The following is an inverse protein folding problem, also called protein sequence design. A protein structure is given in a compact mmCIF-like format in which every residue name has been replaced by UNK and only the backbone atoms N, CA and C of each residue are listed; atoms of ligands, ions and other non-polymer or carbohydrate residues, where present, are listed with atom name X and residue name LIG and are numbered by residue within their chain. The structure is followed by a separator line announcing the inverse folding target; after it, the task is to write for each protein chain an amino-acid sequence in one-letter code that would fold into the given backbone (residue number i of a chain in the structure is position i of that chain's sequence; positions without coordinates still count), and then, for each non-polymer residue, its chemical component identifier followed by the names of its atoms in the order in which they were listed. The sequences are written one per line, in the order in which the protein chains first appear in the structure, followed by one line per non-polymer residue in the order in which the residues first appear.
data_IF_549488288141
#
_entry.id   IF_549488288141
#
_cell.length_a   1.000
_cell.length_b   1.000
_cell.length_c   1.000
_cell.angle_alpha   90.00
_cell.angle_beta   90.00
_cell.angle_gamma   90.00
#
_symmetry.space_group_name_H-M   'P 1'
#
loop_
_entity.id
_entity.type
_entity.pdbx_description
1 polymer ?
#
# COMPACT_ATOMS: atom_id res chain seq x y z
N UNK A 1 -0.61 57.58 -39.51
CA UNK A 1 -1.60 58.98 -39.03
C UNK A 1 -1.94 59.01 -37.64
N UNK A 2 -1.49 59.39 -37.04
CA UNK A 2 -2.37 59.99 -35.45
C UNK A 2 -2.01 59.11 -34.46
N UNK A 3 -0.89 59.48 -33.62
CA UNK A 3 -0.46 60.38 -32.24
C UNK A 3 -1.54 60.70 -31.46
N UNK A 4 -1.00 60.39 -30.46
CA UNK A 4 -0.79 61.75 -29.27
C UNK A 4 -0.83 60.41 -27.81
N UNK A 5 0.01 60.94 -27.00
CA UNK A 5 1.13 61.59 -26.35
C UNK A 5 0.36 61.77 -24.86
N UNK A 6 1.12 61.76 -23.74
CA UNK A 6 1.33 62.35 -22.78
C UNK A 6 0.59 62.19 -21.32
N UNK A 7 1.47 61.92 -20.71
CA UNK A 7 1.61 62.69 -18.94
C UNK A 7 2.39 61.53 -17.84
N UNK A 8 3.44 62.50 -17.93
CA UNK A 8 4.42 62.24 -16.27
C UNK A 8 3.72 62.90 -15.31
N UNK A 9 4.14 62.67 -14.30
CA UNK A 9 4.33 63.29 -13.32
C UNK A 9 5.20 62.32 -11.84
N UNK A 10 6.08 63.16 -11.64
CA UNK A 10 7.33 62.47 -11.36
C UNK A 10 6.76 63.19 -9.42
N UNK A 11 7.39 62.02 -8.25
CA UNK A 11 6.91 62.66 -6.99
C UNK A 11 8.59 62.15 -6.71
N UNK A 12 9.57 62.92 -6.13
CA UNK A 12 10.65 62.96 -5.61
C UNK A 12 10.38 63.19 -3.90
N UNK A 13 11.09 62.19 -3.09
CA UNK A 13 10.65 62.27 -1.80
C UNK A 13 12.76 61.79 -1.27
N UNK A 14 13.13 62.54 -0.77
CA UNK A 14 14.59 62.97 -0.26
C UNK A 14 14.62 61.38 0.41
N UNK A 15 16.39 61.19 0.29
CA UNK A 15 17.18 60.12 1.51
C UNK A 15 17.66 60.84 2.51
N UNK A 16 17.51 60.92 3.75
CA UNK A 16 18.18 61.43 5.07
C UNK A 16 19.26 59.82 5.34
N UNK A 17 20.71 60.07 5.20
CA UNK A 17 20.95 59.04 5.87
C UNK A 17 20.97 58.92 7.56
N UNK A 18 20.79 57.34 8.30
CA UNK A 18 20.87 57.17 9.62
C UNK A 18 22.24 56.60 9.36
N UNK A 19 23.49 57.03 9.80
CA UNK A 19 25.06 55.99 10.26
C UNK A 19 24.19 55.88 11.83
N UNK A 20 24.54 54.52 12.16
CA UNK A 20 24.68 53.31 13.26
C UNK A 20 25.99 52.55 13.27
N UNK A 21 26.92 52.55 13.86
CA UNK A 21 27.66 51.48 13.88
C UNK A 21 27.37 50.36 14.87
N UNK A 22 27.58 49.56 14.40
CA UNK A 22 27.25 48.24 15.64
C UNK A 22 28.31 47.31 15.40
N UNK A 23 28.96 47.43 16.53
CA UNK A 23 29.91 46.68 17.30
C UNK A 23 29.55 45.08 16.57
N UNK A 24 30.77 44.42 16.37
CA UNK A 24 30.61 42.82 15.66
C UNK A 24 30.18 42.38 17.13
N UNK A 25 29.78 41.52 17.47
CA UNK A 25 29.27 40.62 18.68
C UNK A 25 29.51 39.14 18.12
N UNK A 26 30.36 38.34 18.67
CA UNK A 26 30.27 37.13 18.76
C UNK A 26 29.68 36.18 17.86
N UNK A 27 29.79 35.16 17.26
CA UNK A 27 29.59 34.22 16.40
C UNK A 27 28.62 33.01 17.48
N UNK A 28 27.66 32.73 16.96
CA UNK A 28 26.68 31.77 17.67
C UNK A 28 26.98 30.93 16.30
N UNK A 29 27.98 30.26 16.11
CA UNK A 29 28.01 28.32 15.25
C UNK A 29 26.66 28.09 15.23
N UNK A 30 25.24 28.29 14.98
CA UNK A 30 24.36 27.57 14.74
C UNK A 30 24.26 26.78 13.29
N UNK A 31 24.69 25.45 14.43
CA UNK A 31 25.11 23.70 13.31
C UNK A 31 24.10 24.43 12.60
N UNK A 32 24.17 24.26 11.06
CA UNK A 32 23.24 23.73 10.13
C UNK A 32 22.82 22.97 10.24
N UNK A 33 21.29 22.29 11.00
CA UNK A 33 20.57 21.66 11.12
C UNK A 33 20.37 20.79 9.52
N UNK A 34 21.20 19.34 10.01
CA UNK A 34 21.39 18.97 8.57
C UNK A 34 19.86 18.43 8.34
N UNK A 35 19.54 18.44 6.73
CA UNK A 35 18.54 18.09 6.41
C UNK A 35 18.08 16.67 7.15
N UNK A 36 16.41 16.04 7.25
CA UNK A 36 16.64 14.55 7.67
C UNK A 36 16.82 13.77 6.44
N UNK A 37 17.41 12.05 6.95
CA UNK A 37 17.81 11.73 6.32
C UNK A 37 16.16 11.19 5.23
N UNK A 38 16.40 10.79 4.08
CA UNK A 38 15.47 10.13 2.92
C UNK A 38 14.60 8.85 3.97
N UNK A 39 12.89 8.54 3.67
CA UNK A 39 12.83 7.70 4.75
C UNK A 39 13.08 6.23 2.95
N UNK A 40 13.86 5.42 4.43
CA UNK A 40 14.28 4.04 3.50
C UNK A 40 13.10 3.23 2.70
N UNK A 41 11.49 3.47 3.47
CA UNK A 41 10.55 2.74 3.11
C UNK A 41 9.58 3.29 1.74
N UNK A 42 10.48 4.33 1.16
CA UNK A 42 10.08 4.80 0.20
C UNK A 42 10.98 4.08 -0.87
N UNK A 43 9.94 3.20 -1.63
CA UNK A 43 10.45 2.34 -2.52
C UNK A 43 11.13 2.41 -3.43
N UNK A 44 11.37 3.86 -4.32
CA UNK A 44 12.39 4.40 -4.65
C UNK A 44 14.02 4.66 -4.14
N UNK A 45 13.75 5.00 -2.99
CA UNK A 45 14.84 5.08 -1.98
C UNK A 45 15.27 3.27 -1.50
N UNK A 46 14.67 2.45 -1.30
CA UNK A 46 14.79 1.23 -1.03
C UNK A 46 15.26 0.82 -2.42
N UNK A 47 14.79 0.82 -3.59
CA UNK A 47 15.73 -0.01 -4.69
C UNK A 47 16.77 0.62 -5.05
N UNK A 48 16.62 2.18 -4.50
CA UNK A 48 18.46 2.68 -4.88
C UNK A 48 19.16 2.45 -3.90
N UNK A 49 18.88 2.00 -3.19
CA UNK A 49 20.18 1.13 -1.71
C UNK A 49 20.38 0.01 -2.07
N UNK A 50 19.74 -1.17 -2.22
CA UNK A 50 19.43 -2.23 -2.23
C UNK A 50 19.68 -3.39 -3.54
N UNK A 51 19.53 -2.62 -4.41
CA UNK A 51 19.82 -2.98 -5.52
C UNK A 51 21.27 -2.55 -6.63
N UNK A 52 21.60 -1.90 -6.20
CA UNK A 52 23.42 -1.50 -5.94
C UNK A 52 24.31 -2.29 -4.79
N UNK A 53 23.57 -2.98 -4.10
CA UNK A 53 24.55 -3.61 -2.86
C UNK A 53 23.81 -4.93 -2.34
N UNK A 54 24.17 -5.87 -3.03
CA UNK A 54 23.58 -7.24 -3.28
C UNK A 54 23.47 -7.64 -1.61
N UNK A 55 25.23 -7.55 -1.26
CA UNK A 55 25.66 -8.25 0.21
C UNK A 55 24.54 -7.33 1.00
N UNK A 56 24.13 -6.36 1.24
CA UNK A 56 22.83 -5.84 2.06
C UNK A 56 21.34 -6.20 1.70
N UNK A 57 21.12 -6.57 1.16
CA UNK A 57 19.82 -7.14 0.26
C UNK A 57 20.15 -8.71 0.61
N UNK A 58 21.34 -9.19 0.42
CA UNK A 58 21.30 -10.76 0.87
C UNK A 58 21.11 -10.98 2.53
N UNK A 59 22.30 -9.78 2.99
CA UNK A 59 21.88 -9.78 4.83
C UNK A 59 20.27 -9.43 5.29
N UNK A 60 19.87 -8.34 4.79
CA UNK A 60 18.08 -8.25 5.23
C UNK A 60 17.36 -9.12 5.14
N UNK A 61 17.67 -10.02 3.39
CA UNK A 61 16.63 -11.00 3.31
C UNK A 61 16.70 -12.04 4.26
N UNK A 62 18.11 -12.42 4.68
CA UNK A 62 17.99 -13.36 5.49
C UNK A 62 17.52 -13.05 7.27
N UNK A 63 18.00 -11.91 7.39
CA UNK A 63 17.41 -11.56 8.57
C UNK A 63 15.90 -11.97 8.73
N UNK A 64 15.47 -11.22 7.70
CA UNK A 64 13.75 -11.27 7.57
C UNK A 64 13.06 -12.82 7.18
N UNK A 65 14.04 -13.84 6.74
CA UNK A 65 13.30 -14.85 6.72
C UNK A 65 13.97 -15.90 8.21
N UNK A 66 14.68 -15.62 8.87
CA UNK A 66 15.18 -15.92 10.41
C UNK A 66 15.88 -17.45 10.65
N UNK A 67 15.72 -18.36 11.13
CA UNK A 67 15.48 -19.25 11.00
C UNK A 67 16.26 -20.34 9.81
N UNK A 68 15.46 -19.76 8.91
CA UNK A 68 15.57 -20.43 7.18
C UNK A 68 16.87 -20.72 6.77
N UNK A 69 17.01 -21.87 5.97
CA UNK A 69 18.98 -21.52 5.29
C UNK A 69 19.14 -20.58 4.38
N UNK A 70 19.70 -20.12 5.07
CA UNK A 70 20.09 -18.84 4.30
C UNK A 70 20.75 -18.82 2.73
N UNK A 71 19.97 -17.77 2.50
CA UNK A 71 20.23 -17.46 0.78
C UNK A 71 21.72 -17.06 0.58
N UNK A 72 22.06 -17.51 -0.56
CA UNK A 72 23.53 -16.65 -1.05
C UNK A 72 22.98 -15.77 -2.46
N UNK A 73 22.51 -14.71 -2.55
CA UNK A 73 22.12 -14.12 -3.54
C UNK A 73 23.47 -13.38 -4.60
N UNK A 74 23.78 -13.90 -6.09
CA UNK A 74 24.37 -13.78 -6.85
C UNK A 74 24.41 -12.61 -7.74
N UNK A 75 22.94 -12.30 -7.98
CA UNK A 75 22.71 -10.92 -9.06
C UNK A 75 21.28 -10.65 -8.80
N UNK A 76 21.22 -9.28 -8.96
CA UNK A 76 20.22 -8.37 -9.21
C UNK A 76 19.84 -8.31 -10.44
N UNK A 77 18.30 -8.54 -10.98
CA UNK A 77 17.78 -9.40 -12.02
C UNK A 77 17.42 -7.20 -12.70
N UNK A 78 16.94 -6.80 -12.41
CA UNK A 78 16.50 -5.40 -12.44
C UNK A 78 17.10 -4.18 -11.78
N UNK A 79 18.40 -3.87 -12.01
CA UNK A 79 19.23 -2.95 -10.84
C UNK A 79 18.91 -1.68 -11.04
N UNK A 80 18.06 -1.03 -12.61
CA UNK A 80 18.29 0.33 -13.27
C UNK A 80 16.65 0.52 -12.74
N UNK A 81 16.85 2.17 -12.39
CA UNK A 81 15.48 2.34 -11.85
C UNK A 81 15.22 3.43 -13.80
N UNK A 82 13.98 2.92 -14.03
CA UNK A 82 13.96 3.77 -15.03
C UNK A 82 13.35 5.16 -15.02
N UNK A 83 13.13 6.09 -15.94
CA UNK A 83 12.09 7.10 -15.13
C UNK A 83 10.58 7.39 -15.78
N UNK A 84 10.05 5.97 -16.48
CA UNK A 84 8.99 5.83 -16.45
C UNK A 84 8.85 4.44 -15.05
N UNK A 85 9.63 4.24 -14.62
CA UNK A 85 9.44 3.56 -12.93
C UNK A 85 8.92 4.35 -12.04
N UNK A 86 9.16 5.89 -12.12
CA UNK A 86 8.84 6.96 -11.10
C UNK A 86 7.76 7.56 -11.32
N UNK A 87 6.99 7.61 -12.37
CA UNK A 87 6.04 8.06 -12.93
C UNK A 87 4.89 7.60 -14.17
N UNK A 88 5.16 5.70 -13.85
CA UNK A 88 4.39 5.03 -14.82
C UNK A 88 3.30 4.30 -13.89
N UNK A 89 2.15 3.71 -14.79
CA UNK A 89 0.94 3.52 -14.05
C UNK A 89 1.46 2.22 -13.29
N UNK A 90 2.23 1.21 -14.01
CA UNK A 90 2.89 -0.02 -13.42
C UNK A 90 4.29 0.07 -12.51
N UNK A 91 4.25 0.55 -11.69
CA UNK A 91 6.01 0.44 -11.59
C UNK A 91 5.79 -0.45 -10.52
N UNK A 92 6.70 -1.59 -10.74
CA UNK A 92 7.63 -2.59 -9.43
C UNK A 92 8.87 -1.65 -9.48
N UNK A 93 9.17 -1.19 -8.09
CA UNK A 93 10.22 -0.58 -7.53
C UNK A 93 10.38 -2.14 -6.89
N UNK A 94 10.05 -3.01 -7.17
CA UNK A 94 10.42 -4.05 -6.27
C UNK A 94 11.97 -4.61 -6.40
N UNK A 95 12.88 -5.55 -5.72
CA UNK A 95 14.11 -5.89 -6.73
C UNK A 95 14.28 -7.23 -6.81
N UNK A 96 14.08 -7.67 -8.00
CA UNK A 96 14.61 -9.04 -8.34
C UNK A 96 15.77 -9.33 -8.38
N UNK A 97 16.17 -10.91 -7.79
CA UNK A 97 17.32 -11.06 -7.35
C UNK A 97 17.36 -12.75 -7.33
N UNK A 98 18.74 -12.96 -7.87
CA UNK A 98 18.71 -14.45 -8.10
C UNK A 98 20.05 -14.98 -7.26
N UNK A 99 19.30 -15.74 -6.14
CA UNK A 99 20.30 -16.56 -5.84
C UNK A 99 21.46 -17.63 -6.23
N UNK A 100 22.46 -18.59 -5.67
CA UNK A 100 23.52 -19.34 -5.93
C UNK A 100 22.39 -20.73 -6.60
N UNK A 101 21.61 -20.84 -6.11
CA UNK A 101 20.75 -22.14 -6.53
C UNK A 101 19.62 -22.13 -7.52
N UNK A 102 20.15 -20.58 -8.42
CA UNK A 102 18.83 -20.33 -9.04
C UNK A 102 17.65 -19.76 -8.72
N UNK A 103 17.21 -19.86 -7.46
CA UNK A 103 15.70 -19.50 -7.08
C UNK A 103 15.52 -17.98 -7.03
N UNK A 104 14.61 -17.29 -7.47
CA UNK A 104 14.37 -16.18 -7.57
C UNK A 104 13.97 -15.37 -6.49
N UNK A 105 14.50 -14.58 -5.82
CA UNK A 105 14.26 -13.96 -4.89
C UNK A 105 13.73 -12.37 -5.51
N UNK A 106 12.23 -12.17 -4.62
CA UNK A 106 11.61 -10.76 -4.62
C UNK A 106 11.56 -10.12 -3.61
N UNK A 107 11.61 -8.66 -3.66
CA UNK A 107 12.01 -7.99 -2.43
C UNK A 107 11.30 -6.77 -2.53
N UNK A 108 9.88 -6.73 -1.90
CA UNK A 108 9.08 -5.47 -1.75
C UNK A 108 9.33 -4.81 -0.64
N UNK A 109 8.96 -3.41 -0.56
CA UNK A 109 8.65 -2.68 0.64
C UNK A 109 7.48 -1.77 0.50
N UNK A 110 6.48 -2.15 1.48
CA UNK A 110 5.16 -1.57 1.05
C UNK A 110 4.40 -0.74 2.33
N UNK A 111 4.24 0.42 2.39
CA UNK A 111 4.20 1.59 3.18
C UNK A 111 2.86 1.45 3.43
N UNK A 112 1.74 0.99 2.69
CA UNK A 112 0.16 1.14 2.96
C UNK A 112 -0.34 -0.05 2.64
N UNK A 113 -1.34 -0.07 3.82
CA UNK A 113 -1.93 -1.74 3.85
C UNK A 113 -3.29 -1.64 2.53
N UNK A 114 -3.02 -2.69 1.64
CA UNK A 114 -4.11 -2.12 0.39
C UNK A 114 -4.96 -3.58 -0.03
N UNK A 115 -6.48 -3.47 0.22
CA UNK A 115 -7.45 -4.70 0.06
C UNK A 115 -6.77 -5.73 -0.79
N UNK A 116 -6.71 -7.33 -0.11
CA UNK A 116 -6.49 -8.05 -0.62
C UNK A 116 -4.76 -8.60 -1.15
N UNK A 117 -4.33 -7.71 -0.09
CA UNK A 117 -2.67 -7.50 -0.32
C UNK A 117 -1.75 -8.97 -0.77
N UNK A 118 -2.56 -10.17 0.59
CA UNK A 118 -1.85 -11.80 0.70
C UNK A 118 -2.15 -11.94 -1.48
N UNK A 119 -3.54 -12.19 -2.10
CA UNK A 119 -3.87 -12.47 -2.61
C UNK A 119 -3.19 -11.72 -3.97
N UNK A 120 -2.60 -10.65 -4.01
CA UNK A 120 -1.70 -9.65 -4.98
C UNK A 120 -0.29 -10.38 -4.88
N UNK A 121 0.22 -10.77 -3.58
CA UNK A 121 1.06 -11.16 -3.26
C UNK A 121 1.50 -12.57 -3.93
N UNK A 122 0.81 -13.54 -3.71
CA UNK A 122 0.61 -14.83 -4.04
C UNK A 122 0.72 -14.89 -5.87
N UNK A 123 -0.28 -13.81 -6.12
CA UNK A 123 -0.53 -13.71 -7.69
C UNK A 123 0.80 -13.27 -8.51
N UNK A 124 1.65 -12.75 -7.58
CA UNK A 124 2.59 -12.30 -8.24
C UNK A 124 3.84 -13.18 -8.55
N UNK A 125 4.05 -14.21 -7.26
CA UNK A 125 4.79 -14.62 -6.75
C UNK A 125 4.90 -15.99 -7.40
N UNK A 126 3.28 -17.01 -8.23
CA UNK A 126 2.94 -17.61 -8.60
C UNK A 126 3.28 -17.59 -10.19
N UNK A 127 2.96 -15.81 -10.30
CA UNK A 127 3.42 -15.80 -12.31
C UNK A 127 5.24 -15.57 -12.51
N UNK A 128 6.04 -14.99 -11.54
CA UNK A 128 7.17 -15.60 -11.49
C UNK A 128 7.88 -16.60 -11.52
N UNK A 129 7.06 -17.67 -11.18
CA UNK A 129 7.21 -19.01 -11.00
C UNK A 129 6.47 -19.81 -12.33
N UNK A 130 5.90 -19.56 -12.97
CA UNK A 130 4.96 -19.96 -14.20
C UNK A 130 5.66 -19.38 -15.50
N UNK A 131 6.20 -18.17 -15.29
CA UNK A 131 7.12 -17.35 -16.37
C UNK A 131 8.53 -17.57 -16.40
N UNK A 132 9.14 -18.66 -15.48
CA UNK A 132 10.34 -19.31 -15.73
C UNK A 132 10.62 -20.15 -16.79
N UNK A 133 9.43 -21.04 -17.49
CA UNK A 133 9.36 -21.63 -18.84
C UNK A 133 8.11 -21.45 -19.46
N UNK A 134 8.65 -21.75 -20.92
CA UNK A 134 7.95 -21.64 -21.82
C UNK A 134 7.01 -23.02 -22.24
N UNK A 135 5.76 -23.04 -23.01
CA UNK A 135 5.67 -24.14 -23.74
C UNK A 135 5.98 -24.65 -24.42
N UNK A 136 5.81 -26.35 -23.38
CA UNK A 136 6.82 -27.03 -24.44
C UNK A 136 8.31 -27.34 -23.81
N UNK A 137 8.53 -26.72 -22.40
CA UNK A 137 9.91 -26.45 -22.33
C UNK A 137 9.83 -27.73 -20.71
N UNK A 138 10.82 -27.60 -20.39
CA UNK A 138 10.84 -29.21 -19.60
C UNK A 138 10.71 -28.61 -18.03
N UNK A 139 9.99 -28.93 -16.85
CA UNK A 139 9.76 -28.37 -15.46
C UNK A 139 11.03 -28.34 -14.98
N UNK A 140 12.22 -29.42 -15.26
CA UNK A 140 13.47 -29.38 -14.53
C UNK A 140 13.91 -28.26 -13.98
N UNK A 141 13.29 -27.02 -15.05
CA UNK A 141 13.96 -25.51 -15.24
C UNK A 141 13.19 -24.84 -13.72
N UNK A 142 12.58 -25.48 -13.16
CA UNK A 142 11.57 -25.02 -12.65
C UNK A 142 12.27 -24.75 -11.16
N UNK A 143 12.34 -23.20 -10.55
CA UNK A 143 13.25 -22.79 -8.90
C UNK A 143 12.48 -22.45 -8.19
N UNK A 144 12.04 -22.58 -7.23
CA UNK A 144 11.87 -21.80 -6.19
C UNK A 144 11.48 -20.25 -6.12
N UNK A 145 10.30 -19.64 -5.72
CA UNK A 145 10.33 -18.24 -5.80
C UNK A 145 9.98 -17.49 -4.61
N UNK A 146 10.80 -17.34 -4.02
CA UNK A 146 10.72 -16.31 -2.76
C UNK A 146 10.87 -14.80 -2.32
N UNK A 147 9.58 -14.56 -1.87
CA UNK A 147 8.81 -13.50 -1.84
C UNK A 147 9.40 -12.59 -0.24
N UNK A 148 9.58 -11.73 -0.02
CA UNK A 148 9.91 -10.57 0.86
C UNK A 148 9.76 -9.48 1.22
N UNK A 149 8.49 -9.09 1.72
CA UNK A 149 7.65 -8.04 2.03
C UNK A 149 8.20 -7.42 3.48
N UNK A 150 8.19 -5.95 3.55
CA UNK A 150 8.78 -5.11 4.67
C UNK A 150 7.43 -4.22 4.31
N UNK A 151 6.21 -4.86 5.71
CA UNK A 151 5.18 -4.00 5.55
C UNK A 151 4.95 -2.94 6.83
N UNK A 152 4.89 -1.67 6.35
CA UNK A 152 4.95 -0.43 7.53
C UNK A 152 3.41 -0.38 8.13
N UNK A 153 2.17 -1.22 7.91
CA UNK A 153 1.27 -1.86 8.82
C UNK A 153 1.04 -3.61 9.10
N UNK A 154 0.27 -3.82 10.17
CA UNK A 154 0.20 -5.01 10.63
C UNK A 154 -1.11 -5.75 9.74
N UNK A 155 -0.33 -7.07 9.08
CA UNK A 155 -1.24 -7.59 8.00
C UNK A 155 -2.34 -8.75 8.72
N UNK A 156 -1.70 -9.21 9.76
CA UNK A 156 -2.27 -10.32 10.80
C UNK A 156 -2.41 -9.61 11.87
N UNK A 157 -3.79 -9.47 12.19
CA UNK A 157 -4.03 -8.51 13.47
C UNK A 157 -5.11 -9.22 14.66
N UNK A 158 -4.99 -10.49 14.15
CA UNK A 158 -5.42 -11.40 15.70
C UNK A 158 -4.73 -11.39 16.79
N UNK A 159 -5.36 -11.55 17.88
CA UNK A 159 -4.77 -11.35 19.46
C UNK A 159 -3.71 -12.00 19.54
N UNK A 160 -3.38 -13.41 19.19
CA UNK A 160 -2.39 -14.04 19.55
C UNK A 160 -1.32 -13.72 18.43
N UNK A 161 -1.07 -12.83 17.58
CA UNK A 161 0.16 -12.90 16.35
C UNK A 161 0.73 -11.49 16.72
N UNK A 162 -0.41 -10.53 18.23
CA UNK A 162 0.16 -9.21 18.32
C UNK A 162 1.62 -8.99 18.12
N UNK A 163 2.18 -10.37 18.44
CA UNK A 163 4.21 -9.84 19.04
C UNK A 163 4.60 -10.07 17.75
N UNK A 164 4.35 -11.36 17.00
CA UNK A 164 4.65 -12.37 15.73
C UNK A 164 4.99 -10.94 14.86
N UNK A 165 6.16 -10.33 14.92
CA UNK A 165 6.53 -9.72 13.32
C UNK A 165 7.21 -10.29 12.42
N UNK A 166 7.53 -11.26 12.19
CA UNK A 166 7.78 -12.47 11.29
C UNK A 166 7.31 -13.45 10.80
N UNK A 167 6.84 -13.23 9.40
CA UNK A 167 5.72 -14.57 8.66
C UNK A 167 6.99 -15.21 7.77
N UNK A 168 6.78 -16.50 7.82
CA UNK A 168 6.78 -17.55 6.29
C UNK A 168 6.13 -18.31 6.34
N UNK A 169 5.86 -18.11 4.80
CA UNK A 169 4.48 -19.47 4.16
C UNK A 169 5.00 -19.75 3.29
N UNK A 170 4.84 -21.11 3.09
CA UNK A 170 5.38 -22.35 2.18
C UNK A 170 4.42 -23.54 1.81
N UNK A 171 5.28 -24.47 0.86
CA UNK A 171 4.08 -25.57 1.09
C UNK A 171 4.20 -26.72 1.76
N UNK A 172 3.77 -26.69 2.52
CA UNK A 172 4.24 -27.41 3.56
C UNK A 172 3.11 -28.87 3.71
N UNK A 173 3.44 -30.45 4.17
CA UNK A 173 2.46 -31.54 4.47
C UNK A 173 1.55 -31.07 5.76
N UNK A 174 0.87 -31.63 5.61
CA UNK A 174 -0.46 -30.99 6.65
C UNK A 174 -0.21 -32.25 8.10
N UNK A 175 0.66 -32.74 7.96
CA UNK A 175 0.76 -34.06 8.51
C UNK A 175 2.61 -33.68 9.62
N UNK A 176 2.75 -34.07 10.46
CA UNK A 176 4.70 -34.20 11.04
C UNK A 176 5.10 -35.72 10.47
N UNK A 177 6.03 -35.72 10.51
CA UNK A 177 7.50 -34.40 10.03
C UNK A 177 6.71 -33.71 9.19
N UNK A 178 7.29 -32.20 9.29
CA UNK A 178 6.75 -31.24 8.46
C UNK A 178 7.83 -31.21 6.84
N UNK A 179 7.48 -31.59 6.11
CA UNK A 179 7.80 -31.86 4.45
C UNK A 179 7.65 -30.84 4.03
N UNK A 180 9.06 -29.67 3.18
CA UNK A 180 8.39 -28.91 2.11
C UNK A 180 8.65 -29.96 0.50
N UNK A 181 8.22 -29.08 -0.67
CA UNK A 181 8.27 -29.91 -1.70
C UNK A 181 9.79 -29.13 -1.69
N UNK A 182 10.47 -29.52 -2.73
CA UNK A 182 11.78 -28.96 -3.58
C UNK A 182 11.63 -27.75 -4.20
N UNK A 183 10.99 -27.95 -4.97
CA UNK A 183 10.34 -26.38 -5.61
C UNK A 183 8.87 -25.56 -5.23
N UNK A 184 8.88 -24.65 -4.83
CA UNK A 184 7.68 -24.32 -3.55
C UNK A 184 7.93 -22.77 -3.94
N UNK A 185 6.52 -21.92 -3.55
CA UNK A 185 6.56 -20.61 -3.30
C UNK A 185 6.97 -19.90 -1.42
N UNK A 186 7.17 -19.46 -1.47
CA UNK A 186 7.79 -18.87 -0.33
C UNK A 186 7.58 -17.61 0.09
N UNK A 187 6.75 -17.24 0.67
CA UNK A 187 6.53 -16.04 1.30
C UNK A 187 7.02 -15.26 2.65
N UNK A 188 7.27 -14.41 3.02
CA UNK A 188 8.33 -14.07 4.17
C UNK A 188 7.55 -12.38 4.19
N UNK A 189 7.26 -12.08 5.26
CA UNK A 189 6.35 -11.28 5.67
C UNK A 189 7.32 -10.35 6.93
N UNK A 190 7.77 -9.32 7.42
CA UNK A 190 8.37 -8.39 8.28
C UNK A 190 7.35 -6.94 8.64
N UNK A 191 6.37 -7.36 9.80
CA UNK A 191 5.51 -6.57 10.19
C UNK A 191 5.98 -5.34 10.88
N UNK A 192 6.90 -4.10 10.51
CA UNK A 192 7.53 -3.38 11.28
C UNK A 192 7.06 -2.39 12.47
N UNK A 193 5.70 -2.05 12.71
CA UNK A 193 4.79 -1.74 13.78
C UNK A 193 4.64 -2.87 14.69
N UNK A 194 5.20 -3.65 14.73
CA UNK A 194 5.11 -4.81 15.64
C UNK A 194 6.35 -5.35 16.36
N UNK A 195 7.48 -4.26 15.63
CA UNK A 195 8.98 -4.67 16.02
C UNK A 195 9.09 -3.20 17.11
N UNK A 196 8.34 -2.40 17.00
CA UNK A 196 8.96 -0.87 17.29
C UNK A 196 8.35 -1.21 18.94
N UNK A 197 7.96 -1.38 19.49
CA UNK A 197 8.03 -2.03 21.42
C UNK A 197 8.64 -3.05 21.76
N UNK A 198 8.73 -3.84 20.68
CA UNK A 198 9.33 -5.42 21.28
C UNK A 198 10.63 -5.08 21.95
N UNK A 199 9.89 -5.18 23.56
CA UNK A 199 11.24 -4.92 24.40
C UNK A 199 12.19 -6.32 24.59
N UNK A 200 13.66 -5.98 24.60
CA UNK A 200 14.31 -6.98 24.57
C UNK A 200 14.77 -7.95 23.09
N UNK A 201 14.50 -7.50 21.94
CA UNK A 201 14.82 -7.32 20.51
C UNK A 201 16.20 -7.06 20.22
N UNK A 202 16.62 -6.04 21.21
CA UNK A 202 17.63 -6.06 20.82
C UNK A 202 18.85 -6.49 21.44
N UNK A 203 18.61 -7.35 22.32
CA UNK A 203 19.26 -8.34 22.53
C UNK A 203 18.92 -9.33 22.44
N UNK A 204 17.80 -10.11 21.64
CA UNK A 204 17.64 -11.64 21.72
C UNK A 204 18.15 -11.61 19.65
N UNK A 205 18.03 -10.64 19.21
CA UNK A 205 18.04 -10.87 17.72
C UNK A 205 18.35 -9.05 17.61
N UNK A 206 19.77 -9.18 16.82
CA UNK A 206 20.31 -7.56 16.92
C UNK A 206 20.16 -7.29 15.52
N UNK A 207 20.28 -8.03 14.83
CA UNK A 207 20.34 -8.04 13.36
C UNK A 207 18.94 -7.20 12.93
N UNK A 208 17.73 -7.97 13.37
CA UNK A 208 16.30 -7.62 13.38
C UNK A 208 16.02 -6.32 13.92
N UNK A 209 16.68 -5.62 15.00
CA UNK A 209 16.14 -4.74 15.83
C UNK A 209 17.41 -3.64 14.97
N UNK A 210 18.59 -4.01 14.27
CA UNK A 210 18.97 -2.75 13.90
C UNK A 210 18.23 -2.41 12.33
N UNK A 211 18.09 -3.71 12.07
CA UNK A 211 17.44 -3.51 10.27
C UNK A 211 15.84 -2.28 11.01
N UNK A 212 15.00 -2.91 12.08
CA UNK A 212 14.12 -2.11 12.35
C UNK A 212 14.21 -0.63 12.71
N UNK A 213 15.49 -0.49 13.09
CA UNK A 213 15.68 0.90 13.70
C UNK A 213 15.82 1.86 12.12
N UNK A 214 16.52 0.71 11.16
CA UNK A 214 16.72 1.54 9.55
C UNK A 214 15.50 1.98 9.12
N UNK A 215 14.63 0.69 9.21
CA UNK A 215 13.39 1.23 9.00
C UNK A 215 12.28 1.95 9.44
N UNK A 216 12.36 2.19 10.68
CA UNK A 216 11.48 3.06 11.37
C UNK A 216 12.15 4.32 12.25
N UNK A 217 13.13 3.88 12.78
CA UNK A 217 13.73 5.26 13.37
C UNK A 217 15.23 6.10 12.49
N UNK A 218 14.95 5.90 11.29
CA UNK A 218 16.42 6.43 10.73
C UNK A 218 16.75 7.98 10.80
N UNK A 219 16.21 8.63 11.90
CA UNK A 219 16.09 10.05 11.72
C UNK A 219 16.54 10.20 13.26
N UNK A 220 16.41 9.39 13.88
CA UNK A 220 16.76 9.05 15.64
C UNK A 220 18.10 9.03 16.15
N UNK A 221 18.56 9.85 16.09
CA UNK A 221 20.06 9.30 16.22
C UNK A 221 20.59 8.82 17.52
N UNK A 222 19.51 8.50 18.66
CA UNK A 222 19.91 7.57 19.84
C UNK A 222 19.59 6.44 19.41
N UNK A 223 18.55 6.13 18.89
CA UNK A 223 18.33 4.68 17.83
C UNK A 223 19.46 4.40 17.21
N UNK A 224 20.39 5.26 16.34
CA UNK A 224 20.97 5.28 15.28
C UNK A 224 22.44 4.80 15.76
N UNK A 225 22.57 5.47 16.96
CA UNK A 225 24.02 5.27 17.79
C UNK A 225 24.42 3.72 18.52
N UNK A 226 23.16 3.41 18.66
CA UNK A 226 22.83 1.83 18.74
C UNK A 226 23.03 0.90 17.94
N UNK A 227 22.91 0.97 16.72
CA UNK A 227 22.88 -0.46 15.65
C UNK A 227 24.24 -0.51 15.51
N UNK A 228 24.67 -1.57 15.47
CA UNK A 228 26.11 -2.82 15.48
C UNK A 228 26.18 -3.53 14.63
N UNK A 229 25.05 -3.90 13.75
CA UNK A 229 25.36 -4.87 12.86
C UNK A 229 25.95 -4.11 11.21
N UNK A 230 26.78 -4.91 11.02
CA UNK A 230 27.74 -4.10 9.82
C UNK A 230 26.77 -3.88 8.40
N UNK A 231 25.95 -4.58 8.21
CA UNK A 231 25.44 -4.43 7.08
C UNK A 231 24.22 -3.23 7.26
N UNK A 232 23.41 -3.51 8.70
CA UNK A 232 22.87 -2.10 9.21
C UNK A 232 23.51 -0.89 8.90
N UNK A 233 24.37 -0.79 9.55
CA UNK A 233 25.18 0.28 9.82
C UNK A 233 25.77 0.86 8.27
N UNK A 234 26.42 0.43 7.29
CA UNK A 234 26.54 0.00 6.00
C UNK A 234 25.77 1.17 4.87
N UNK A 235 24.49 0.43 5.24
CA UNK A 235 23.09 0.79 4.96
C UNK A 235 22.65 2.25 5.24
N UNK A 236 23.03 2.69 6.35
CA UNK A 236 22.55 4.05 7.05
C UNK A 236 23.85 5.07 6.51
N UNK A 237 24.61 4.50 6.40
CA UNK A 237 26.01 5.48 5.52
C UNK A 237 25.58 5.49 3.89
N UNK A 238 25.31 4.71 3.38
CA UNK A 238 24.35 5.03 2.10
C UNK A 238 23.53 5.85 1.80
N UNK A 239 22.58 5.59 2.60
CA UNK A 239 21.57 6.42 2.93
C UNK A 239 22.00 7.74 3.02
N UNK A 240 22.80 8.18 3.93
CA UNK A 240 23.47 9.26 3.76
C UNK A 240 23.57 10.03 3.02
N UNK A 241 24.42 9.35 2.18
CA UNK A 241 25.46 9.65 0.89
C UNK A 241 24.15 9.98 -0.07
N UNK A 242 23.17 9.03 -0.26
CA UNK A 242 21.54 9.15 -1.05
C UNK A 242 20.94 10.47 -0.52
N UNK A 243 20.28 10.89 0.56
CA UNK A 243 20.02 11.74 0.91
C UNK A 243 20.75 13.06 0.91
N UNK A 244 21.74 13.37 0.99
CA UNK A 244 23.11 14.14 0.66
C UNK A 244 22.69 15.13 -0.77
N UNK A 245 22.46 13.81 -2.08
CA UNK A 245 22.00 14.56 -3.18
C UNK A 245 20.66 15.16 -3.16
N UNK A 246 20.92 16.82 -4.10
CA UNK A 246 19.85 17.15 -4.46
C UNK A 246 18.89 16.58 -5.23
N UNK A 247 19.19 15.53 -6.28
CA UNK A 247 18.67 14.69 -7.45
C UNK A 247 18.29 13.53 -6.53
N UNK A 248 18.11 13.17 -5.85
CA UNK A 248 17.73 11.99 -5.25
C UNK A 248 16.75 12.39 -4.36
N UNK A 249 17.06 13.36 -3.63
CA UNK A 249 15.89 13.94 -3.14
C UNK A 249 14.30 14.18 -3.49
N UNK A 250 14.92 14.72 -4.92
CA UNK A 250 14.01 15.24 -5.75
C UNK A 250 13.12 13.72 -6.78
N UNK A 251 13.68 12.99 -6.99
CA UNK A 251 13.17 11.64 -7.22
C UNK A 251 12.41 10.89 -6.05
N UNK A 252 12.85 10.93 -4.69
CA UNK A 252 12.03 10.11 -4.01
C UNK A 252 10.69 11.26 -3.67
N UNK A 253 10.94 12.61 -3.56
CA UNK A 253 10.19 13.36 -3.76
C UNK A 253 8.32 13.03 -4.62
N UNK A 254 9.00 13.45 -5.88
CA UNK A 254 8.24 12.82 -7.06
C UNK A 254 7.50 11.41 -7.04
N UNK A 255 8.06 10.31 -6.17
CA UNK A 255 7.48 8.85 -6.50
C UNK A 255 6.61 9.12 -5.71
N UNK A 256 6.71 9.92 -4.30
CA UNK A 256 5.62 10.22 -3.10
C UNK A 256 4.99 10.79 -2.79
N UNK A 257 4.70 12.00 -4.62
CA UNK A 257 3.89 12.46 -5.04
C UNK A 257 2.82 11.54 -5.84
N UNK A 258 3.56 11.01 -6.60
CA UNK A 258 2.91 10.05 -7.84
C UNK A 258 1.98 9.07 -6.85
N UNK A 259 2.82 8.59 -5.53
CA UNK A 259 1.47 7.35 -4.88
C UNK A 259 0.82 7.71 -4.24
N UNK A 260 0.94 9.13 -3.66
CA UNK A 260 -0.43 10.08 -3.09
C UNK A 260 -1.42 10.09 -4.29
N UNK A 261 -1.15 10.72 -5.52
CA UNK A 261 -2.10 11.46 -6.38
C UNK A 261 -2.91 9.55 -7.03
N UNK A 262 -2.23 8.66 -6.98
CA UNK A 262 -2.61 6.90 -7.37
C UNK A 262 -3.23 6.72 -6.21
N UNK A 263 -3.41 7.10 -5.05
CA UNK A 263 -4.64 6.58 -3.50
C UNK A 263 -5.18 7.37 -3.86
N UNK A 264 -5.32 8.99 -3.70
CA UNK A 264 -6.24 9.87 -4.42
C UNK A 264 -7.47 9.37 -5.33
N UNK A 265 -6.79 9.00 -6.49
CA UNK A 265 -8.33 8.56 -7.62
C UNK A 265 -8.59 7.57 -6.77
N UNK A 266 -8.04 6.01 -6.45
CA UNK A 266 -8.54 5.19 -6.19
C UNK A 266 -9.64 5.71 -5.00
N UNK A 267 -8.78 5.90 -3.86
CA UNK A 267 -9.91 6.73 -2.90
C UNK A 267 -11.03 7.14 -3.72
N UNK A 268 -11.58 8.32 -4.40
CA UNK A 268 -12.44 8.44 -4.92
C UNK A 268 -13.18 7.72 -5.60
N UNK A 269 -12.45 6.68 -6.60
CA UNK A 269 -13.83 6.05 -7.23
C UNK A 269 -14.07 4.93 -6.03
N UNK A 270 -13.44 4.53 -4.87
CA UNK A 270 -13.85 3.89 -3.79
C UNK A 270 -15.18 4.43 -3.44
N UNK A 271 -15.20 5.64 -2.86
CA UNK A 271 -16.23 6.38 -2.40
C UNK A 271 -17.43 6.55 -2.95
N UNK A 272 -17.11 7.07 -4.48
CA UNK A 272 -18.12 7.07 -5.90
C UNK A 272 -18.93 5.79 -6.01
N UNK A 273 -18.46 4.47 -6.10
CA UNK A 273 -18.84 3.21 -6.05
C UNK A 273 -19.04 2.61 -4.59
N UNK A 274 -19.16 3.15 -3.35
CA UNK A 274 -20.05 2.73 -2.20
C UNK A 274 -21.05 3.62 -1.97
N UNK A 275 -21.37 5.07 -2.10
CA UNK A 275 -22.58 5.98 -2.81
C UNK A 275 -23.57 5.56 -3.75
N UNK A 276 -23.15 4.96 -4.98
CA UNK A 276 -23.65 4.66 -6.05
C UNK A 276 -25.07 2.88 -5.21
N UNK A 277 -23.72 2.12 -4.53
CA UNK A 277 -23.89 1.39 -3.76
C UNK A 277 -25.18 1.10 -2.77
N UNK A 278 -24.72 2.22 -2.08
CA UNK A 278 -25.95 3.08 -0.90
C UNK A 278 -27.10 3.39 -1.51
N UNK A 279 -26.74 3.82 -2.14
CA UNK A 279 -28.56 4.34 -2.70
C UNK A 279 -29.09 3.24 -3.86
N UNK A 280 -28.51 2.42 -4.62
CA UNK A 280 -29.17 1.81 -5.28
C UNK A 280 -29.71 0.67 -3.99
N UNK A 281 -29.01 -0.13 -2.74
CA UNK A 281 -29.63 -0.70 -1.95
C UNK A 281 -30.84 -0.11 -1.22
N UNK A 282 -30.04 1.38 -0.85
CA UNK A 282 -31.60 1.79 -0.24
C UNK A 282 -33.29 1.79 -0.93
N UNK A 283 -32.66 1.71 -2.15
CA UNK A 283 -34.04 2.03 -3.29
C UNK A 283 -34.71 0.99 -3.26
N UNK A 284 -33.79 -0.64 -3.61
CA UNK A 284 -34.40 -1.75 -3.17
C UNK A 284 -34.82 -2.25 -2.19
N UNK A 285 -34.06 -1.80 -1.06
CA UNK A 285 -35.20 -2.55 0.48
C UNK A 285 -36.37 -1.48 0.36
N UNK A 286 -36.66 -0.40 0.01
CA UNK A 286 -37.71 0.42 0.31
C UNK A 286 -38.57 -0.40 -0.85
N UNK A 287 -38.25 -0.73 -1.53
CA UNK A 287 -39.56 -1.37 -2.65
C UNK A 287 -39.81 -2.68 -2.26
N UNK A 288 -38.77 -3.78 -1.81
CA UNK A 288 -39.22 -4.82 -0.69
C UNK A 288 -39.90 -4.66 0.17
N UNK A 289 -39.53 -3.74 1.20
CA UNK A 289 -40.02 -3.87 2.41
C UNK A 289 -41.71 -3.08 2.29
N UNK A 290 -42.06 -2.18 0.86
CA UNK A 290 -43.41 -1.58 0.41
C UNK A 290 -44.26 -2.80 0.37
N UNK A 291 -43.71 -3.48 -1.40
CA UNK A 291 -43.78 -5.02 -1.31
C UNK A 291 -44.46 -5.97 -0.63
N UNK A 292 -43.75 -6.11 0.13
CA UNK A 292 -44.09 -7.06 1.36
C UNK A 292 -45.18 -6.42 2.31
N UNK A 293 -45.37 -5.06 2.41
CA UNK A 293 -46.18 -4.65 3.06
C UNK A 293 -47.45 -4.69 2.42
N UNK A 294 -47.36 -4.22 1.67
CA UNK A 294 -48.67 -4.24 0.23
C UNK A 294 -49.12 -5.71 0.14
N UNK A 295 -48.58 -6.62 -0.27
CA UNK A 295 -48.69 -8.18 -0.20
C UNK A 295 -49.57 -8.49 1.17
N UNK A 296 -49.11 -7.87 2.28
CA UNK A 296 -49.73 -8.41 3.80
C UNK A 296 -51.03 -7.63 3.79
N UNK A 297 -50.69 -6.41 3.21
CA UNK A 297 -52.36 -5.89 3.31
C UNK A 297 -53.53 -6.00 2.31
N UNK A 298 -53.16 -6.31 1.27
CA UNK A 298 -53.94 -7.41 0.41
C UNK A 298 -54.76 -8.63 0.63
N UNK A 299 -53.74 -8.94 1.17
CA UNK A 299 -53.94 -10.33 1.81
C UNK A 299 -54.82 -10.41 3.24
N UNK A 300 -54.88 -9.77 3.82
CA UNK A 300 -55.52 -9.20 4.91
C UNK A 300 -57.08 -8.90 4.22
N UNK A 301 -57.16 -8.45 3.54
CA UNK A 301 -58.64 -7.73 2.97
C UNK A 301 -59.14 -7.97 1.92
N UNK A 302 -58.41 -9.28 1.10
CA UNK A 302 -58.98 -9.59 0.24
C UNK A 302 -58.83 -10.79 -0.14
N UNK A 303 -57.97 -12.07 1.09
CA UNK A 303 -57.56 -13.30 0.81
C UNK A 303 -56.35 -13.64 0.36
N UNK A 304 -56.22 -14.82 0.36
CA UNK A 304 -54.86 -15.13 -0.04
C UNK A 304 -55.02 -14.68 -1.60
N UNK A 305 -54.08 -14.05 -2.43
CA UNK A 305 -53.19 -13.61 -3.21
C UNK A 305 -53.11 -15.12 -4.27
N UNK A 306 -53.77 -15.03 -5.51
CA UNK A 306 -53.71 -15.67 -6.53
C UNK A 306 -52.11 -15.79 -6.99
N UNK A 307 -51.29 -16.90 -7.58
CA UNK A 307 -49.95 -16.91 -8.52
C UNK A 307 -50.03 -15.94 -9.19
N UNK A 308 -50.71 -15.33 -9.97
CA UNK A 308 -50.94 -14.66 -11.06
C UNK A 308 -51.08 -13.08 -10.10
N UNK A 309 -51.55 -12.64 -9.36
CA UNK A 309 -51.47 -11.75 -8.53
C UNK A 309 -50.38 -11.26 -7.95
N UNK A 310 -49.57 -12.32 -7.40
CA UNK A 310 -48.23 -12.79 -6.29
C UNK A 310 -47.28 -12.32 -7.58
N UNK A 311 -47.17 -12.77 -8.37
CA UNK A 311 -46.24 -12.26 -9.97
C UNK A 311 -46.53 -10.97 -10.20
N UNK A 312 -47.55 -10.74 -10.24
CA UNK A 312 -48.02 -8.99 -10.31
C UNK A 312 -47.36 -7.77 -9.74
N UNK A 313 -47.74 -8.73 -8.07
CA UNK A 313 -46.67 -7.80 -7.28
C UNK A 313 -45.07 -7.88 -7.05
N UNK A 314 -44.65 -8.89 -7.47
CA UNK A 314 -43.52 -9.15 -7.58
C UNK A 314 -42.59 -8.01 -8.09
N UNK A 315 -42.95 -8.31 -9.57
CA UNK A 315 -42.65 -7.70 -10.96
C UNK A 315 -42.87 -5.99 -10.89
N UNK A 316 -43.65 -5.41 -9.55
CA UNK A 316 -44.12 -4.15 -9.46
C UNK A 316 -43.03 -3.07 -9.15
N UNK A 317 -42.30 -2.09 -9.53
CA UNK A 317 -41.64 -0.81 -9.33
C UNK A 317 -42.30 -0.30 -8.04
N UNK A 318 -41.42 0.19 -7.38
CA UNK A 318 -42.10 1.07 -6.42
C UNK A 318 -43.07 1.95 -6.75
N UNK A 319 -43.12 3.01 -7.10
CA UNK A 319 -43.93 3.68 -7.62
C UNK A 319 -45.54 3.23 -7.82
N UNK A 320 -45.62 1.85 -8.26
CA UNK A 320 -46.82 0.90 -8.90
C UNK A 320 -47.40 1.03 -7.17
N UNK A 321 -46.05 0.05 -6.30
CA UNK A 321 -46.75 -0.71 -5.15
C UNK A 321 -46.78 0.50 -4.49
N UNK A 322 -46.46 1.69 -4.38
CA UNK A 322 -47.14 2.62 -3.45
C UNK A 322 -48.43 3.15 -4.19
N UNK A 323 -48.73 3.10 -5.16
CA UNK A 323 -50.43 3.41 -5.78
C UNK A 323 -50.97 1.85 -5.65
N UNK A 324 -51.20 0.34 -5.30
CA UNK A 324 -51.41 -0.22 -4.91
C UNK A 324 -51.66 -0.12 -3.49
N UNK A 325 -50.80 0.56 -2.35
CA UNK A 325 -51.29 0.77 -1.17
C UNK A 325 -52.24 2.12 -0.83
N UNK A 326 -52.18 2.78 -1.70
CA UNK A 326 -52.98 3.86 -2.23
C UNK A 326 -54.80 3.44 -2.41
N UNK A 327 -54.35 2.77 -3.38
CA UNK A 327 -56.00 2.07 -4.19
C UNK A 327 -56.91 1.00 -3.19
N UNK A 328 -56.00 0.12 -2.43
CA UNK A 328 -56.00 -0.85 -0.98
C UNK A 328 -57.26 -0.16 -0.14
N UNK A 329 -57.46 0.83 0.21
CA UNK A 329 -57.92 1.64 0.99
C UNK A 329 -59.35 1.87 0.73
N UNK A 330 -59.43 2.28 -0.67
CA UNK A 330 -60.73 2.57 -1.80
C UNK A 330 -61.23 1.81 -2.27
N UNK A 331 -60.64 0.48 -2.88
CA UNK A 331 -60.70 -0.30 -3.88
C UNK A 331 -62.18 -1.30 -3.59
N UNK A 332 -63.01 -2.13 -4.24
CA UNK A 332 -64.00 -3.05 -3.50
C UNK A 332 -63.32 -4.41 -4.00
N UNK A 333 -62.43 -4.56 -5.15
CA UNK A 333 -61.74 -5.67 -5.29
C UNK A 333 -60.39 -5.89 -5.09
N UNK A 334 -59.41 -7.18 -5.34
CA UNK A 334 -58.34 -6.93 -5.67
C UNK A 334 -57.89 -6.75 -6.94
N UNK A 335 -59.03 -7.26 -7.66
CA UNK A 335 -58.28 -6.65 -9.11
C UNK A 335 -58.55 -5.26 -9.46
N UNK A 336 -59.38 -4.49 -8.96
CA UNK A 336 -59.17 -3.13 -8.70
C UNK A 336 -58.01 -2.44 -7.51
N UNK A 337 -57.81 -2.54 -7.06
CA UNK A 337 -56.59 -2.80 -6.18
C UNK A 337 -54.98 -2.58 -6.74
N UNK A 338 -55.37 -3.64 -7.79
CA UNK A 338 -54.01 -3.94 -8.43
C UNK A 338 -54.01 -3.31 -10.08
N UNK A 339 -55.44 -2.66 -10.18
CA UNK A 339 -55.10 -1.70 -11.64
C UNK A 339 -54.00 -1.30 -11.89
N UNK A 340 -53.49 -1.34 -12.85
CA UNK A 340 -52.44 0.03 -13.42
C UNK A 340 -52.52 1.75 -13.23
#
# INVERSE_FOLDING_TARGET
MSQHSSGSDAFSAAATPVNTSATASGGSDTAAATAPLLDPRNDYVFKRIFASHIDLLNDLVNVIRGDAEPLRLTQVLNPDILPEDITGKEIILDILAVDNQGRTVDGEVQVSGRQHYPARVLYYAARAFVDQVAEGEDYNKLRSVIGVHILDFSLFKEAEDRDRAQWRFGMLTHHEPRRALDTQLELNFLELPKLKNRQGLEKTNKPLYDWSVFFSDVNNGAAMQRVSHPEAKEAFEILKSVSATAQERLEAERRIRYVREVNAIKDYHWDEGKQAGIKIGRAEGKAEATRALVGRLLERKFGPLSPECQSKLDAATLEQLEHYAEAFMTAPSLQEALAP
#
